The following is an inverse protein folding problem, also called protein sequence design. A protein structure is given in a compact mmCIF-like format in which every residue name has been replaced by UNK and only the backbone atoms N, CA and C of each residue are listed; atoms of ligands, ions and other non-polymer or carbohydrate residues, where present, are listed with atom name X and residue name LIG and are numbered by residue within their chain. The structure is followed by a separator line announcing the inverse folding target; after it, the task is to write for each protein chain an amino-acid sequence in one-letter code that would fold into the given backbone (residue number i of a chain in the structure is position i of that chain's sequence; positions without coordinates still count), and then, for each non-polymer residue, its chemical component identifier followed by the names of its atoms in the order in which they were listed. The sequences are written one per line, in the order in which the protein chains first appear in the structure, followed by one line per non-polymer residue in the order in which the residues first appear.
data_IF_613084701340
#
_entry.id   IF_613084701340
#
_cell.length_a   1.000
_cell.length_b   1.000
_cell.length_c   1.000
_cell.angle_alpha   90.00
_cell.angle_beta   90.00
_cell.angle_gamma   90.00
#
_symmetry.space_group_name_H-M   'P 1'
#
loop_
_entity.id
_entity.type
_entity.pdbx_description
1 polymer ?
#
# COMPACT_ATOMS: atom_id res chain seq x y z
N UNK A 1 21.67 -7.66 -6.03
CA UNK A 1 21.16 -8.13 -7.26
C UNK A 1 19.71 -7.22 -7.14
N UNK A 2 19.29 -7.14 -8.48
CA UNK A 2 18.40 -6.39 -8.82
C UNK A 2 16.91 -7.06 -8.10
N UNK A 3 17.03 -8.35 -7.80
CA UNK A 3 15.43 -9.38 -7.47
C UNK A 3 15.84 -9.24 -5.69
N UNK A 4 17.05 -8.98 -5.11
CA UNK A 4 17.22 -9.55 -3.53
C UNK A 4 16.53 -8.32 -2.69
N UNK A 5 16.04 -7.20 -3.15
CA UNK A 5 15.04 -6.88 -2.39
C UNK A 5 13.32 -7.45 -1.94
N UNK A 6 13.40 -7.48 -3.11
CA UNK A 6 12.18 -8.06 -2.82
C UNK A 6 11.72 -9.30 -2.57
N UNK A 7 13.02 -10.53 -2.92
CA UNK A 7 13.25 -11.62 -1.93
C UNK A 7 13.80 -11.75 -0.54
N UNK A 8 14.40 -10.62 0.25
CA UNK A 8 14.26 -10.38 1.04
C UNK A 8 13.64 -9.51 1.93
N UNK A 9 12.58 -8.47 1.70
CA UNK A 9 11.72 -7.50 2.23
C UNK A 9 10.49 -8.11 1.99
N UNK A 10 9.75 -9.32 1.23
CA UNK A 10 8.81 -9.85 0.79
C UNK A 10 8.25 -10.75 1.47
N UNK A 11 8.80 -11.61 2.82
CA UNK A 11 8.70 -12.49 3.62
C UNK A 11 8.46 -11.48 4.65
N UNK A 12 9.37 -11.15 5.05
CA UNK A 12 8.97 -9.79 5.97
C UNK A 12 7.99 -9.13 6.24
N UNK A 13 6.94 -8.44 5.10
CA UNK A 13 5.93 -7.82 4.37
C UNK A 13 4.67 -9.05 4.94
N UNK A 14 4.91 -10.45 4.13
CA UNK A 14 3.87 -11.36 4.39
C UNK A 14 3.64 -11.51 6.24
N UNK A 15 4.73 -11.50 6.94
CA UNK A 15 4.89 -11.80 8.43
C UNK A 15 3.93 -10.74 9.01
N UNK A 16 4.05 -9.55 8.54
CA UNK A 16 3.47 -8.84 9.10
C UNK A 16 2.44 -8.80 8.90
N UNK A 17 2.23 -8.44 7.73
CA UNK A 17 0.17 -8.69 7.39
C UNK A 17 -0.22 -9.89 8.33
N UNK A 18 0.50 -10.78 7.89
CA UNK A 18 -0.23 -12.30 9.14
C UNK A 18 -0.40 -12.15 10.14
N UNK A 19 0.26 -11.45 11.26
CA UNK A 19 0.45 -10.67 12.53
C UNK A 19 0.09 -10.00 12.53
N UNK A 20 -0.92 -9.13 11.69
CA UNK A 20 -1.85 -7.95 11.91
C UNK A 20 -3.42 -8.68 11.43
N UNK A 21 -3.18 -9.57 10.67
CA UNK A 21 -4.95 -10.41 10.24
C UNK A 21 -5.55 -10.58 11.30
N UNK A 22 -5.36 -11.19 12.74
CA UNK A 22 -6.59 -11.23 13.66
C UNK A 22 -7.33 -9.96 13.79
N UNK A 23 -7.07 -8.82 13.92
CA UNK A 23 -7.17 -7.33 14.01
C UNK A 23 -7.64 -7.01 13.18
N UNK A 24 -7.84 -7.67 11.67
CA UNK A 24 -8.83 -7.29 10.51
C UNK A 24 -10.07 -7.55 10.65
N UNK A 25 -11.10 -6.26 10.11
CA UNK A 25 -12.37 -5.75 10.27
C UNK A 25 -12.61 -6.90 9.16
N UNK A 26 -12.55 -7.42 8.61
CA UNK A 26 -12.49 -8.52 7.50
C UNK A 26 -11.80 -9.34 6.86
N UNK A 27 -12.02 -10.74 6.35
CA UNK A 27 -11.31 -11.75 6.26
C UNK A 27 -10.29 -11.47 5.37
N UNK A 28 -9.02 -11.94 5.75
CA UNK A 28 -8.20 -11.56 5.09
C UNK A 28 -7.46 -12.86 3.84
N UNK A 29 -7.09 -12.62 2.46
CA UNK A 29 -6.32 -13.84 2.31
C UNK A 29 -5.12 -13.17 1.80
N UNK A 30 -4.01 -13.75 1.84
CA UNK A 30 -2.81 -13.38 1.89
C UNK A 30 -1.98 -14.32 1.24
N UNK A 31 -1.38 -14.16 -0.18
CA UNK A 31 -0.66 -14.54 -1.04
C UNK A 31 0.37 -14.50 -1.40
N UNK A 32 1.38 -15.01 -1.64
CA UNK A 32 2.91 -14.70 -2.03
C UNK A 32 3.13 -14.82 -3.90
N UNK A 33 3.63 -13.83 -4.23
CA UNK A 33 3.95 -14.28 -5.70
C UNK A 33 5.23 -13.74 -5.72
N UNK A 34 6.01 -14.24 -6.88
CA UNK A 34 7.08 -14.02 -7.35
C UNK A 34 7.40 -12.65 -8.21
N UNK A 35 8.31 -12.32 -8.99
CA UNK A 35 8.35 -10.59 -9.21
C UNK A 35 8.07 -10.06 -10.20
N UNK A 36 6.78 -9.18 -9.90
CA UNK A 36 6.41 -8.33 -11.25
C UNK A 36 6.71 -7.36 -11.86
N UNK A 37 7.54 -6.77 -11.30
CA UNK A 37 8.44 -5.60 -11.69
C UNK A 37 8.55 -4.43 -10.00
N UNK A 38 8.72 -3.11 -10.89
CA UNK A 38 8.42 -2.29 -9.26
C UNK A 38 9.83 -2.70 -8.45
N UNK A 39 10.85 -3.09 -8.74
CA UNK A 39 11.64 -3.58 -7.56
C UNK A 39 12.20 -1.96 -6.63
N UNK A 40 12.15 -1.01 -7.41
CA UNK A 40 12.24 0.07 -6.54
C UNK A 40 11.58 0.75 -5.34
N UNK A 41 10.66 -0.40 -5.55
CA UNK A 41 9.36 0.11 -4.20
C UNK A 41 9.21 -1.07 -3.79
N UNK A 42 10.31 -1.83 -3.77
CA UNK A 42 9.79 -3.37 -3.18
C UNK A 42 10.00 -2.98 -1.54
N UNK A 43 9.13 -3.43 -0.53
CA UNK A 43 8.30 -4.68 -0.56
C UNK A 43 6.91 -3.62 -1.09
N UNK A 44 6.27 -4.78 -1.67
CA UNK A 44 5.16 -4.05 -2.92
C UNK A 44 3.94 -5.48 -2.76
N UNK A 45 2.82 -4.68 -2.23
CA UNK A 45 1.76 -5.83 -2.30
C UNK A 45 0.30 -4.97 -3.64
N UNK A 46 -0.29 -6.25 -3.99
CA UNK A 46 -1.42 -5.42 -4.46
C UNK A 46 -2.90 -5.98 -3.90
N UNK A 47 -4.33 -5.35 -4.03
CA UNK A 47 -5.32 -5.55 -2.99
C UNK A 47 -6.25 -5.66 -3.96
N UNK A 48 -6.58 -6.82 -3.80
CA UNK A 48 -8.11 -7.20 -4.41
C UNK A 48 -8.93 -6.71 -3.76
N UNK A 49 -9.93 -6.95 -4.30
CA UNK A 49 -11.13 -6.43 -5.55
C UNK A 49 -10.70 -5.05 -6.37
N UNK A 50 -10.06 -4.20 -5.51
CA UNK A 50 -9.77 -2.66 -5.67
C UNK A 50 -8.63 -2.59 -6.51
N UNK A 51 -7.42 -3.43 -6.73
CA UNK A 51 -6.84 -3.46 -7.47
C UNK A 51 -5.99 -2.47 -7.25
N UNK A 52 -5.42 -1.69 -5.78
CA UNK A 52 -4.57 -0.87 -5.34
C UNK A 52 -3.21 -1.42 -5.29
N UNK A 53 -2.20 -0.65 -5.81
CA UNK A 53 -0.87 -1.34 -5.45
C UNK A 53 -0.12 -0.26 -4.67
N UNK A 54 0.20 -0.98 -3.65
CA UNK A 54 1.53 -0.29 -2.83
C UNK A 54 2.64 -0.29 -2.83
N UNK A 55 3.44 0.33 -2.50
CA UNK A 55 5.28 0.11 -2.16
C UNK A 55 5.70 0.91 -1.04
N UNK A 56 7.07 0.34 -0.67
CA UNK A 56 7.98 1.06 -0.14
C UNK A 56 7.17 0.62 1.00
N UNK A 57 6.84 -1.01 1.53
CA UNK A 57 6.45 -1.72 2.82
C UNK A 57 6.91 -2.21 3.29
N UNK A 58 8.35 -1.59 3.83
CA UNK A 58 9.81 -2.04 4.00
C UNK A 58 9.65 -1.92 5.87
N UNK A 59 8.82 -1.21 6.53
CA UNK A 59 8.73 -1.48 7.82
C UNK A 59 7.27 -1.83 8.54
N UNK A 60 7.47 -2.69 9.32
CA UNK A 60 5.66 -2.91 10.26
C UNK A 60 4.41 -2.20 9.94
N UNK A 61 4.93 -1.00 10.73
CA UNK A 61 3.94 0.19 10.99
C UNK A 61 3.60 0.41 9.26
N UNK A 62 4.24 0.33 8.07
CA UNK A 62 3.64 0.73 6.83
C UNK A 62 2.73 0.16 6.50
N UNK A 63 3.26 -1.48 6.83
CA UNK A 63 2.53 -2.74 6.53
C UNK A 63 0.66 -2.31 6.97
N UNK A 64 0.94 -2.26 8.42
CA UNK A 64 -0.32 -2.02 9.69
C UNK A 64 -0.80 -0.74 8.80
N UNK A 65 -0.65 0.48 8.45
CA UNK A 65 -1.54 1.23 7.87
C UNK A 65 -1.66 1.00 7.03
N UNK A 66 -1.30 0.72 5.64
CA UNK A 66 -1.62 -0.04 4.74
C UNK A 66 -2.98 -0.69 4.93
N UNK A 67 -2.66 -1.38 5.61
CA UNK A 67 -3.99 -2.74 5.94
C UNK A 67 -5.00 -1.75 6.49
N UNK A 68 -5.13 -1.04 7.52
CA UNK A 68 -6.10 -0.32 7.98
C UNK A 68 -6.43 0.72 7.14
N UNK A 69 -5.78 1.63 6.16
CA UNK A 69 -6.60 2.28 5.00
C UNK A 69 -7.47 1.13 3.80
N UNK A 70 -6.89 0.22 3.70
CA UNK A 70 -7.88 -1.20 2.76
C UNK A 70 -8.86 -1.05 3.07
N UNK A 71 -8.82 -1.63 4.58
CA UNK A 71 -10.07 -2.06 5.74
C UNK A 71 -11.09 -0.75 5.81
N UNK A 72 -10.67 0.29 5.93
CA UNK A 72 -11.38 1.59 5.83
C UNK A 72 -11.89 2.12 4.17
N UNK A 73 -11.59 1.45 3.48
CA UNK A 73 -12.11 1.67 1.73
C UNK A 73 -11.18 2.62 1.75
N UNK A 74 -10.04 3.21 2.26
CA UNK A 74 -9.45 4.64 1.61
C UNK A 74 -7.63 4.57 1.73
N UNK A 75 -7.66 3.71 0.47
CA UNK A 75 -6.36 3.49 0.18
C UNK A 75 -5.15 4.71 0.02
N UNK A 76 -5.56 5.98 -0.09
CA UNK A 76 -5.14 7.61 -0.46
C UNK A 76 -4.67 7.45 1.37
N UNK A 77 -5.53 7.13 2.61
CA UNK A 77 -4.90 7.27 3.93
C UNK A 77 -3.53 7.39 3.86
N UNK A 78 -2.87 6.45 2.75
CA UNK A 78 -1.36 6.24 3.07
C UNK A 78 -0.80 6.31 1.74
N UNK A 79 -1.52 7.82 0.82
CA UNK A 79 -0.70 8.25 -0.54
C UNK A 79 0.95 7.75 -0.49
N UNK A 80 1.31 7.94 0.51
CA UNK A 80 2.76 7.79 0.17
C UNK A 80 3.56 6.51 -0.09
N UNK A 81 2.50 5.32 0.39
CA UNK A 81 2.74 4.43 0.21
C UNK A 81 1.81 3.97 -1.68
N UNK A 82 0.85 4.60 -2.11
CA UNK A 82 0.03 3.66 -2.81
C UNK A 82 0.76 4.50 -4.30
N UNK A 83 0.25 3.04 -5.05
CA UNK A 83 1.98 3.22 -6.51
C UNK A 83 0.66 3.10 -7.95
N UNK A 84 -1.25 3.53 -7.18
CA UNK A 84 -1.91 3.50 -8.57
C UNK A 84 -3.06 2.55 -7.97
N UNK A 85 -3.55 2.15 -8.70
CA UNK A 85 -5.05 1.91 -8.96
C UNK A 85 -5.65 0.99 -10.61
N UNK A 86 -5.44 -0.16 -10.70
CA UNK A 86 -5.43 -1.06 -12.12
C UNK A 86 -6.86 -0.38 -12.19
N UNK A 87 -6.63 0.43 -13.44
CA UNK A 87 -8.00 0.74 -14.73
C UNK A 87 -8.16 2.25 -14.28
N UNK A 88 -7.67 3.05 -13.38
CA UNK A 88 -7.45 4.62 -13.96
C UNK A 88 -5.94 4.66 -14.28
N UNK A 89 -6.27 5.90 -14.88
CA UNK A 89 -5.04 6.38 -16.08
C UNK A 89 -3.91 7.20 -15.10
N UNK A 90 -3.04 7.81 -15.31
CA UNK A 90 -1.48 8.41 -14.63
C UNK A 90 -2.36 9.60 -14.19
N UNK A 91 -3.30 9.98 -15.20
CA UNK A 91 -3.79 11.79 -14.45
C UNK A 91 -4.64 11.41 -13.80
N UNK A 92 -5.65 10.79 -13.86
CA UNK A 92 -6.82 10.45 -12.98
C UNK A 92 -5.90 10.00 -11.13
N UNK A 93 -4.84 9.13 -11.40
CA UNK A 93 -4.06 8.70 -10.11
C UNK A 93 -3.56 9.86 -9.37
N UNK A 94 -2.57 11.04 -10.11
CA UNK A 94 -2.04 12.17 -10.14
C UNK A 94 -3.14 13.11 -9.46
N UNK A 95 -4.29 13.06 -9.72
CA UNK A 95 -5.30 14.30 -9.54
C UNK A 95 -5.73 13.69 -8.46
N UNK A 96 -5.82 12.32 -8.28
CA UNK A 96 -6.12 11.91 -6.77
C UNK A 96 -5.57 12.10 -5.57
N UNK A 97 -4.03 12.07 -5.92
CA UNK A 97 -3.42 12.06 -4.86
C UNK A 97 -2.97 13.57 -4.46
N UNK A 98 -2.68 14.41 -5.46
CA UNK A 98 -2.99 15.97 -5.26
C UNK A 98 -3.94 16.63 -4.23
N UNK A 99 -5.35 15.99 -4.78
CA UNK A 99 -6.38 16.47 -4.18
C UNK A 99 -6.31 16.17 -2.35
N UNK A 100 -5.74 14.70 -2.22
CA UNK A 100 -5.61 14.25 -0.75
C UNK A 100 -4.43 15.23 -0.37
N UNK A 101 -3.35 15.46 -0.96
CA UNK A 101 -2.68 16.09 -0.51
C UNK A 101 -3.02 17.62 0.10
N UNK A 102 -3.62 18.06 -0.46
CA UNK A 102 -4.31 19.36 -0.36
C UNK A 102 -5.04 19.45 0.78
N UNK A 103 -6.08 18.91 0.36
CA UNK A 103 -6.92 18.46 1.58
C UNK A 103 -6.34 18.54 3.16
N UNK A 104 -5.12 17.67 3.31
CA UNK A 104 -4.07 17.76 4.32
C UNK A 104 -3.66 18.81 5.02
N UNK A 105 -3.02 19.36 3.91
CA UNK A 105 -2.45 20.78 4.31
C UNK A 105 -3.15 21.75 4.85
N UNK A 106 -4.27 21.53 3.94
CA UNK A 106 -5.88 22.83 4.56
C UNK A 106 -6.07 22.14 6.47
N UNK A 107 -6.20 21.01 6.23
CA UNK A 107 -6.52 20.61 7.89
C UNK A 107 -5.38 21.34 9.00
N UNK A 108 -4.12 20.70 8.27
CA UNK A 108 -3.06 20.67 9.46
C UNK A 108 -2.82 22.45 9.39
N UNK A 109 -3.36 23.45 9.10
CA UNK A 109 -3.05 24.84 9.14
C UNK A 109 -4.33 25.13 9.86
N UNK A 110 -5.38 24.39 10.10
CA UNK A 110 -6.53 24.82 10.42
C UNK A 110 -6.53 24.04 12.03
N UNK A 111 -5.75 23.68 12.23
CA UNK A 111 -5.14 23.18 13.59
C UNK A 111 -4.66 23.42 14.97
#
# INVERSE_FOLDING_TARGET
YRDERCGCKGPELLKWLKDSAPEANKPLNLWTSSHYGGHRYAAACIVYPSGDWFGLLNEEEKAKGMLEAVNDEDPLQVYELWRGRMGLTAQEMHRAVKERVESSEEVAENA
#
